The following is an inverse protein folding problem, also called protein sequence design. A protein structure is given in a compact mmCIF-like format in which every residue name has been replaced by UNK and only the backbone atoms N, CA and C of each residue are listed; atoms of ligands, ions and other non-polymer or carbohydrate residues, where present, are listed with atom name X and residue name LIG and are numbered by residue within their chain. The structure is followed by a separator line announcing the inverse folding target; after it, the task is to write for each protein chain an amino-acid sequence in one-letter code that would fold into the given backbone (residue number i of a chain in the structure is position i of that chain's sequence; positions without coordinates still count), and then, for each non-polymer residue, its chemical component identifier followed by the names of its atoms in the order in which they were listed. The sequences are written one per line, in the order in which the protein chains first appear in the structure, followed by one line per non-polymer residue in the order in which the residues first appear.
data_IF_735531461829
#
_entry.id   IF_735531461829
#
_cell.length_a   1.000
_cell.length_b   1.000
_cell.length_c   1.000
_cell.angle_alpha   90.00
_cell.angle_beta   90.00
_cell.angle_gamma   90.00
#
_symmetry.space_group_name_H-M   'P 1'
#
loop_
_entity.id
_entity.type
_entity.pdbx_description
1 polymer ?
#
# COMPACT_ATOMS: atom_id res chain seq x y z
N UNK A 1 -28.66 8.58 16.20
CA UNK A 1 -29.39 9.86 16.47
C UNK A 1 -30.91 9.94 15.96
N UNK A 2 -30.73 9.22 14.92
CA UNK A 2 -32.06 8.75 14.21
C UNK A 2 -32.26 10.28 12.79
N UNK A 3 -31.21 10.74 12.66
CA UNK A 3 -30.99 10.87 11.94
C UNK A 3 -30.63 10.71 10.28
N UNK A 4 -30.75 10.50 8.90
CA UNK A 4 -30.39 10.64 8.06
C UNK A 4 -28.86 11.03 7.86
N UNK A 5 -27.87 9.90 7.55
CA UNK A 5 -26.71 10.42 7.02
C UNK A 5 -27.04 11.30 5.77
N UNK A 6 -26.18 12.15 5.78
CA UNK A 6 -26.48 12.99 4.38
C UNK A 6 -25.21 12.36 3.29
N UNK A 7 -25.64 11.46 2.09
CA UNK A 7 -24.98 11.17 1.06
C UNK A 7 -24.88 8.82 1.52
N UNK A 8 -25.42 9.11 2.57
CA UNK A 8 -25.86 7.53 3.47
C UNK A 8 -27.04 6.40 2.58
N UNK A 9 -27.61 7.31 1.38
CA UNK A 9 -28.84 6.31 0.67
C UNK A 9 -28.13 5.95 -0.84
N UNK A 10 -28.38 4.61 -0.85
CA UNK A 10 -28.02 4.02 -1.94
C UNK A 10 -28.64 3.40 -2.60
N UNK A 11 -29.12 3.13 -3.55
CA UNK A 11 -30.41 2.11 -4.39
C UNK A 11 -29.68 1.22 -5.98
N UNK A 12 -30.58 0.31 -5.94
CA UNK A 12 -29.72 -0.50 -6.93
C UNK A 12 -28.58 -0.88 -6.80
N UNK A 13 -27.81 -0.88 -6.10
CA UNK A 13 -26.72 -1.62 -6.10
C UNK A 13 -26.88 -3.26 -5.85
N UNK A 14 -25.93 -3.38 -7.20
CA UNK A 14 -25.78 -5.25 -7.39
C UNK A 14 -24.21 -5.43 -6.09
N UNK A 15 -24.83 -6.41 -5.09
CA UNK A 15 -23.41 -6.46 -4.78
C UNK A 15 -23.34 -8.46 -4.16
N UNK A 16 -22.10 -8.78 -4.36
CA UNK A 16 -21.95 -10.02 -4.20
C UNK A 16 -21.20 -10.56 -2.38
N UNK A 17 -22.62 -11.25 -2.32
CA UNK A 17 -22.20 -11.29 -0.84
C UNK A 17 -20.92 -12.38 -0.43
N UNK A 18 -20.49 -12.61 0.53
CA UNK A 18 -19.35 -12.90 0.70
C UNK A 18 -17.87 -12.52 0.38
N UNK A 19 -18.03 -11.02 -0.34
CA UNK A 19 -17.30 -10.60 -1.05
C UNK A 19 -16.14 -9.50 -0.18
N UNK A 20 -16.93 -9.24 0.55
CA UNK A 20 -16.25 -7.86 1.98
C UNK A 20 -16.21 -6.49 1.43
N UNK A 21 -16.66 -5.93 0.05
CA UNK A 21 -15.94 -4.82 -0.61
C UNK A 21 -16.95 -3.53 -0.58
N UNK A 22 -17.77 -4.06 0.61
CA UNK A 22 -18.52 -2.75 1.38
C UNK A 22 -18.32 -2.55 2.58
N UNK A 23 -19.24 -1.83 3.34
CA UNK A 23 -19.59 -1.87 4.91
C UNK A 23 -19.38 -2.44 5.81
N UNK A 24 -18.86 -2.72 6.92
CA UNK A 24 -18.38 -4.04 7.76
C UNK A 24 -19.83 -4.52 8.33
N UNK A 25 -20.32 -5.66 7.96
CA UNK A 25 -21.52 -6.40 8.76
C UNK A 25 -22.65 -6.73 7.90
N UNK A 26 -22.00 -5.99 6.12
CA UNK A 26 -23.28 -6.18 5.35
C UNK A 26 -23.58 -7.58 5.08
N UNK A 27 -22.54 -8.64 4.94
CA UNK A 27 -22.18 -9.70 4.49
C UNK A 27 -23.06 -10.52 5.69
N UNK A 28 -23.12 -10.27 6.94
CA UNK A 28 -23.57 -11.14 7.80
C UNK A 28 -25.11 -10.87 7.50
N UNK A 29 -25.31 -9.32 7.86
CA UNK A 29 -26.49 -9.30 7.20
C UNK A 29 -27.60 -9.26 6.12
N UNK A 30 -26.78 -9.67 4.90
CA UNK A 30 -27.40 -10.24 3.52
C UNK A 30 -27.72 -11.62 3.78
N UNK A 31 -26.57 -12.67 4.99
CA UNK A 31 -26.82 -13.85 4.43
C UNK A 31 -28.26 -14.49 5.10
N UNK A 32 -28.86 -15.48 4.23
CA UNK A 32 -29.97 -15.83 4.44
C UNK A 32 -31.47 -14.89 4.27
N UNK A 33 -31.08 -14.00 3.71
CA UNK A 33 -32.27 -13.06 3.27
C UNK A 33 -33.10 -13.29 1.74
N UNK A 34 -34.12 -13.04 1.40
CA UNK A 34 -34.62 -13.54 0.18
C UNK A 34 -34.86 -11.84 -0.05
N UNK A 35 -35.49 -12.14 -1.39
CA UNK A 35 -36.28 -11.09 -2.45
C UNK A 35 -37.57 -10.16 -1.73
N UNK A 36 -37.27 -9.12 -1.27
CA UNK A 36 -38.09 -8.56 -0.50
C UNK A 36 -37.79 -8.22 0.97
N UNK A 37 -36.78 -9.14 1.90
CA UNK A 37 -36.62 -8.86 2.73
C UNK A 37 -36.09 -7.54 3.34
N UNK A 38 -36.54 -6.70 4.69
CA UNK A 38 -35.35 -5.96 5.38
C UNK A 38 -34.90 -6.52 6.40
N UNK A 39 -33.53 -5.65 6.63
CA UNK A 39 -32.82 -5.72 7.64
C UNK A 39 -32.33 -4.98 8.03
N UNK A 40 -31.76 -4.43 9.29
CA UNK A 40 -31.53 -3.28 10.51
C UNK A 40 -30.25 -4.13 10.68
N UNK A 41 -28.67 -3.49 10.79
CA UNK A 41 -27.62 -3.82 11.14
C UNK A 41 -26.67 -2.63 11.36
N UNK A 42 -25.68 -2.85 12.59
CA UNK A 42 -24.67 -1.69 12.77
C UNK A 42 -23.52 -1.79 12.01
N UNK A 43 -23.21 -0.66 11.63
CA UNK A 43 -21.48 -0.38 11.12
C UNK A 43 -21.30 0.33 11.77
N UNK A 44 -19.89 0.55 11.45
CA UNK A 44 -19.01 1.99 11.84
C UNK A 44 -19.14 2.98 10.47
N UNK A 45 -19.18 3.84 10.66
CA UNK A 45 -19.34 4.85 9.81
C UNK A 45 -18.30 5.48 8.97
N UNK A 46 -18.00 4.77 7.87
CA UNK A 46 -16.81 5.62 7.11
C UNK A 46 -16.56 6.88 6.70
N UNK A 47 -15.85 8.26 7.23
CA UNK A 47 -15.68 9.65 6.55
C UNK A 47 -16.63 10.76 7.48
N UNK A 48 -16.69 10.04 9.10
CA UNK A 48 -17.68 11.03 10.33
C UNK A 48 -16.60 10.59 11.03
N UNK A 49 -16.31 11.22 12.16
CA UNK A 49 -15.52 11.32 13.61
C UNK A 49 -14.97 9.98 13.85
N UNK A 50 -14.32 8.93 14.10
CA UNK A 50 -13.24 7.67 14.08
C UNK A 50 -14.42 7.22 15.47
N UNK A 51 -15.33 6.39 14.77
CA UNK A 51 -15.84 5.17 16.17
C UNK A 51 -17.68 5.38 16.32
N UNK A 52 -17.64 6.34 15.66
CA UNK A 52 -19.37 6.52 15.39
C UNK A 52 -20.04 5.43 14.44
N UNK A 53 -21.16 4.81 15.33
CA UNK A 53 -21.32 3.49 14.82
C UNK A 53 -23.12 4.16 14.16
N UNK A 54 -23.32 4.02 13.16
CA UNK A 54 -25.09 4.13 12.77
C UNK A 54 -25.36 2.91 12.16
N UNK A 55 -26.58 2.44 12.29
CA UNK A 55 -28.02 1.65 11.74
C UNK A 55 -27.96 2.08 10.33
N UNK A 56 -27.60 1.09 9.53
CA UNK A 56 -27.86 0.83 8.79
C UNK A 56 -29.23 -0.39 8.01
N UNK A 57 -30.22 -0.10 7.33
CA UNK A 57 -31.06 -0.79 6.74
C UNK A 57 -31.18 -1.35 5.37
N UNK A 58 -31.00 -2.69 4.49
CA UNK A 58 -30.94 -3.05 3.91
C UNK A 58 -32.20 -3.57 3.26
N UNK A 59 -31.88 -3.54 2.00
CA UNK A 59 -33.53 -4.03 1.22
C UNK A 59 -33.16 -4.73 0.15
N UNK A 60 -33.27 -6.16 0.43
CA UNK A 60 -32.81 -6.76 -0.85
C UNK A 60 -34.53 -6.77 -1.97
N UNK A 61 -33.54 -6.03 -2.84
CA UNK A 61 -34.65 -6.56 -4.24
C UNK A 61 -35.19 -7.65 -4.84
N UNK A 62 -33.75 -8.28 -5.29
CA UNK A 62 -33.19 -9.28 -6.33
C UNK A 62 -32.73 -9.96 -5.45
N UNK A 63 -32.38 -11.67 -5.40
CA UNK A 63 -31.58 -12.59 -5.32
C UNK A 63 -31.23 -13.13 -6.62
N UNK A 64 -29.84 -13.12 -7.12
CA UNK A 64 -29.27 -13.69 -7.79
C UNK A 64 -28.10 -14.86 -7.79
N UNK A 65 -28.12 -15.95 -8.59
CA UNK A 65 -27.00 -16.71 -8.55
C UNK A 65 -25.97 -16.53 -9.65
N UNK A 66 -24.83 -16.51 -9.45
CA UNK A 66 -23.66 -17.03 -9.70
C UNK A 66 -22.79 -17.50 -10.46
N UNK A 67 -23.38 -17.92 -11.32
CA UNK A 67 -23.14 -18.80 -12.68
C UNK A 67 -21.88 -18.65 -13.61
N UNK A 68 -20.21 -19.36 -12.61
CA UNK A 68 -19.37 -19.16 -13.13
C UNK A 68 -19.01 -20.26 -14.75
N UNK A 69 -18.81 -20.06 -15.89
CA UNK A 69 -18.32 -20.74 -16.79
C UNK A 69 -17.34 -21.80 -16.09
N UNK A 70 -17.32 -22.99 -16.93
CA UNK A 70 -16.14 -24.07 -16.98
C UNK A 70 -14.58 -23.45 -16.88
N UNK A 71 -14.21 -24.12 -16.02
CA UNK A 71 -12.53 -23.73 -16.44
C UNK A 71 -12.05 -25.25 -17.60
N UNK A 72 -12.26 -24.36 -18.68
CA UNK A 72 -11.55 -25.30 -19.63
C UNK A 72 -11.04 -24.26 -21.07
N UNK A 73 -10.85 -25.03 -22.12
CA UNK A 73 -10.21 -24.25 -23.18
C UNK A 73 -11.33 -23.53 -23.64
N UNK A 74 -12.14 -23.55 -23.65
CA UNK A 74 -13.02 -22.61 -24.38
C UNK A 74 -13.44 -21.33 -23.09
N UNK A 75 -13.11 -21.28 -21.67
CA UNK A 75 -12.95 -20.02 -20.90
C UNK A 75 -11.43 -19.11 -20.99
N UNK A 76 -10.64 -20.63 -21.30
CA UNK A 76 -9.21 -19.60 -21.59
C UNK A 76 -9.16 -19.12 -22.75
N UNK A 77 -9.40 -19.29 -24.11
CA UNK A 77 -9.94 -18.61 -25.02
C UNK A 77 -10.49 -17.21 -24.87
N UNK A 78 -11.78 -17.42 -24.48
CA UNK A 78 -12.57 -16.33 -23.93
C UNK A 78 -11.90 -14.96 -22.94
N UNK A 79 -10.94 -15.27 -22.24
CA UNK A 79 -10.39 -14.72 -20.68
C UNK A 79 -9.45 -14.05 -21.05
N UNK A 80 -8.74 -14.99 -22.34
CA UNK A 80 -7.01 -15.04 -22.21
C UNK A 80 -6.47 -14.74 -23.78
N UNK A 81 -5.18 -14.56 -23.73
CA UNK A 81 -4.66 -15.05 -25.41
C UNK A 81 -4.09 -16.69 -25.88
N UNK A 82 -4.43 -17.21 -24.89
CA UNK A 82 -4.02 -18.82 -24.91
C UNK A 82 -4.97 -19.63 -25.57
N UNK A 83 -4.67 -20.68 -26.06
CA UNK A 83 -5.43 -21.85 -26.54
C UNK A 83 -6.03 -22.81 -25.76
N UNK A 84 -5.06 -22.69 -24.17
CA UNK A 84 -5.82 -23.96 -23.54
C UNK A 84 -5.47 -23.35 -22.42
N UNK A 85 -6.35 -24.16 -21.34
CA UNK A 85 -6.15 -24.19 -20.14
C UNK A 85 -5.01 -24.32 -19.16
N UNK A 86 -4.41 -25.13 -19.87
CA UNK A 86 -2.85 -25.58 -19.42
C UNK A 86 -1.83 -24.27 -20.01
N UNK A 87 -1.67 -24.13 -21.00
CA UNK A 87 -0.82 -22.65 -21.06
C UNK A 87 -1.13 -21.43 -20.56
N UNK A 88 -2.75 -20.90 -20.28
CA UNK A 88 -3.02 -20.10 -19.10
C UNK A 88 -2.62 -19.96 -17.58
N UNK A 89 -2.87 -21.84 -17.28
CA UNK A 89 -2.04 -21.81 -15.98
C UNK A 89 -0.80 -21.90 -16.01
N UNK A 90 -0.09 -22.00 -16.53
CA UNK A 90 1.39 -22.09 -16.90
C UNK A 90 2.02 -21.20 -17.27
N UNK A 91 1.25 -19.41 -17.58
CA UNK A 91 1.27 -18.39 -17.31
C UNK A 91 1.01 -17.92 -15.90
N UNK A 92 0.29 -18.37 -15.71
CA UNK A 92 -0.28 -17.95 -13.93
C UNK A 92 1.02 -18.45 -13.50
N UNK A 93 1.65 -19.87 -13.24
CA UNK A 93 2.15 -20.27 -12.47
C UNK A 93 3.87 -19.36 -12.51
N UNK A 94 4.26 -19.06 -13.90
CA UNK A 94 5.20 -18.33 -14.02
C UNK A 94 5.28 -16.96 -13.58
N UNK A 95 4.45 -16.11 -13.67
CA UNK A 95 4.14 -15.18 -13.11
C UNK A 95 4.20 -14.54 -11.61
N UNK A 96 2.81 -15.57 -11.27
CA UNK A 96 3.06 -15.62 -9.40
C UNK A 96 4.33 -16.35 -9.03
N UNK A 97 5.35 -16.99 -10.02
CA UNK A 97 6.86 -17.47 -9.18
C UNK A 97 7.52 -16.14 -9.58
N UNK A 98 7.48 -15.51 -9.56
CA UNK A 98 8.59 -13.89 -9.86
C UNK A 98 7.87 -12.96 -9.03
N UNK A 99 6.52 -12.88 -8.85
CA UNK A 99 5.94 -11.96 -7.98
C UNK A 99 6.22 -12.37 -6.66
N UNK A 100 6.34 -13.74 -6.50
CA UNK A 100 6.53 -14.23 -4.89
C UNK A 100 8.24 -14.60 -4.83
N UNK A 101 9.26 -14.37 -6.03
CA UNK A 101 10.57 -14.49 -5.71
C UNK A 101 11.09 -12.91 -5.27
N UNK A 102 10.33 -11.78 -5.87
CA UNK A 102 10.67 -10.41 -5.58
C UNK A 102 10.12 -10.44 -4.36
N UNK A 103 8.86 -11.07 -3.76
CA UNK A 103 8.42 -10.24 -2.30
C UNK A 103 9.56 -11.32 -1.17
N UNK A 104 9.89 -12.34 -2.19
CA UNK A 104 11.25 -12.86 -1.05
C UNK A 104 11.87 -12.15 -0.67
N UNK A 105 12.51 -11.37 -1.67
CA UNK A 105 13.51 -10.77 -1.72
C UNK A 105 13.57 -9.45 -1.01
N UNK A 106 12.73 -8.85 -0.89
CA UNK A 106 12.09 -7.55 -0.10
C UNK A 106 11.80 -8.07 1.02
N UNK A 107 11.39 -9.12 1.45
CA UNK A 107 11.25 -9.92 2.66
C UNK A 107 12.67 -10.17 3.58
N UNK A 108 13.33 -10.32 2.81
CA UNK A 108 14.72 -10.80 3.35
C UNK A 108 15.56 -9.66 3.78
N UNK A 109 15.86 -8.73 3.00
CA UNK A 109 15.86 -7.21 3.02
C UNK A 109 15.39 -6.54 4.45
N UNK A 110 14.15 -6.43 4.76
CA UNK A 110 13.48 -5.88 5.25
C UNK A 110 14.14 -6.64 7.11
N UNK A 111 14.19 -7.91 6.78
CA UNK A 111 14.85 -8.99 7.99
C UNK A 111 16.13 -8.87 8.66
N UNK A 112 16.90 -8.90 6.99
CA UNK A 112 18.34 -7.89 7.41
C UNK A 112 18.43 -7.12 8.04
N UNK A 113 17.73 -5.46 7.84
CA UNK A 113 17.71 -4.65 8.14
C UNK A 113 17.62 -4.15 9.28
N UNK A 114 16.42 -5.22 10.23
CA UNK A 114 16.10 -5.34 11.20
C UNK A 114 16.94 -5.69 11.96
N UNK A 115 16.91 -7.07 11.68
CA UNK A 115 18.33 -7.75 12.57
C UNK A 115 20.00 -6.92 12.89
N UNK A 116 20.08 -6.04 11.65
CA UNK A 116 21.35 -4.76 12.01
C UNK A 116 20.88 -4.28 13.05
N UNK A 117 20.08 -3.49 12.58
CA UNK A 117 19.61 -2.75 13.74
C UNK A 117 19.40 -3.17 15.64
N UNK A 118 18.94 -4.36 15.55
CA UNK A 118 18.55 -4.98 16.99
C UNK A 118 19.68 -5.03 17.44
N UNK A 119 21.02 -5.06 16.87
CA UNK A 119 22.44 -6.09 16.56
C UNK A 119 23.54 -4.41 17.16
N UNK A 120 22.71 -3.43 16.58
CA UNK A 120 23.72 -2.50 16.52
C UNK A 120 23.45 -0.92 17.45
N UNK A 121 23.95 -0.20 18.10
CA UNK A 121 23.20 0.82 18.77
C UNK A 121 23.55 1.93 18.07
N UNK A 122 22.83 2.31 17.42
CA UNK A 122 22.98 3.87 16.37
C UNK A 122 22.42 4.96 17.01
N UNK A 123 23.33 5.81 17.56
CA UNK A 123 22.14 7.48 17.93
C UNK A 123 22.13 8.06 16.87
N UNK A 124 20.65 8.71 17.29
CA UNK A 124 19.96 9.11 16.70
C UNK A 124 19.81 10.86 17.31
N UNK A 125 20.19 12.00 16.52
CA UNK A 125 20.23 13.45 17.46
C UNK A 125 18.28 13.85 17.23
N UNK A 126 18.31 14.00 18.51
CA UNK A 126 17.07 14.65 19.06
C UNK A 126 16.50 15.71 18.24
N UNK A 127 17.52 16.53 17.54
CA UNK A 127 17.28 17.60 17.18
C UNK A 127 16.47 17.00 15.38
N UNK A 128 17.10 16.23 14.92
CA UNK A 128 16.85 16.01 13.56
C UNK A 128 15.14 14.99 13.42
N UNK A 129 14.93 14.37 14.88
CA UNK A 129 13.72 13.95 15.27
C UNK A 129 12.86 14.97 15.46
N UNK A 130 12.99 16.06 16.04
CA UNK A 130 12.14 17.19 15.82
C UNK A 130 11.67 17.64 14.79
N UNK A 131 12.88 18.12 14.01
CA UNK A 131 12.39 18.48 12.70
C UNK A 131 11.47 18.06 11.77
N UNK A 132 11.86 16.86 11.52
CA UNK A 132 11.13 15.95 10.72
C UNK A 132 9.67 15.34 11.35
N UNK A 133 9.49 15.28 12.53
CA UNK A 133 8.29 15.31 13.29
C UNK A 133 7.39 16.53 13.01
N UNK A 134 7.91 17.48 13.36
CA UNK A 134 7.17 19.14 12.80
C UNK A 134 7.10 18.66 11.72
N UNK A 135 7.80 18.77 10.61
CA UNK A 135 7.28 19.20 9.01
C UNK A 135 6.35 17.87 8.64
N UNK A 136 6.35 16.46 9.28
CA UNK A 136 5.13 16.03 8.70
C UNK A 136 3.76 16.12 9.35
N UNK A 137 3.42 16.67 10.80
CA UNK A 137 2.96 17.05 11.60
C UNK A 137 2.56 18.73 10.87
N UNK A 138 2.98 19.66 10.39
CA UNK A 138 2.91 20.44 10.03
C UNK A 138 2.06 20.63 8.38
N UNK A 139 2.90 19.27 7.89
CA UNK A 139 2.18 19.42 6.15
C UNK A 139 0.67 18.36 6.71
N UNK A 140 0.42 17.68 7.56
CA UNK A 140 -0.82 17.33 8.02
C UNK A 140 -1.73 18.31 8.58
N UNK A 141 -1.41 19.24 8.79
CA UNK A 141 -1.70 20.68 10.04
C UNK A 141 -2.80 19.64 11.45
N UNK A 142 -1.82 18.99 11.90
CA UNK A 142 -1.90 18.18 13.07
C UNK A 142 -0.71 18.43 14.27
N UNK A 143 -0.20 19.41 14.34
CA UNK A 143 0.79 20.26 15.36
C UNK A 143 0.74 19.79 16.34
N UNK A 144 -0.64 20.06 17.24
CA UNK A 144 -1.34 19.87 18.44
C UNK A 144 -1.71 18.41 18.87
N UNK A 145 -1.32 17.79 17.87
CA UNK A 145 -2.06 16.14 17.80
C UNK A 145 -0.97 15.58 18.88
N UNK A 146 -0.84 15.51 20.00
CA UNK A 146 0.02 14.83 21.12
C UNK A 146 0.34 12.97 20.80
N UNK A 147 -0.81 12.35 20.59
CA UNK A 147 -0.64 11.31 20.01
C UNK A 147 -0.28 10.64 18.71
N UNK A 148 -0.73 11.27 18.01
CA UNK A 148 -0.20 11.18 16.32
C UNK A 148 1.68 11.75 16.45
N UNK A 149 1.64 12.80 17.06
CA UNK A 149 3.19 13.27 17.18
C UNK A 149 4.08 11.80 18.11
N UNK A 150 3.73 11.15 18.36
CA UNK A 150 4.56 10.54 19.35
C UNK A 150 4.67 9.05 18.80
N UNK A 151 3.44 8.62 17.59
CA UNK A 151 3.85 7.78 16.48
C UNK A 151 4.52 8.36 15.78
N UNK A 152 4.33 9.21 15.40
CA UNK A 152 5.35 9.78 13.99
C UNK A 152 6.87 9.71 14.92
N UNK A 153 7.11 10.24 15.95
CA UNK A 153 8.54 10.48 16.55
C UNK A 153 9.19 8.73 16.44
N UNK A 154 8.38 7.79 17.14
CA UNK A 154 8.92 6.67 17.03
C UNK A 154 8.94 6.26 15.26
N UNK A 155 8.69 6.15 14.38
CA UNK A 155 8.56 6.18 12.59
C UNK A 155 9.71 6.62 12.22
N UNK A 156 10.14 7.73 12.81
CA UNK A 156 11.44 8.92 12.20
C UNK A 156 12.32 8.25 12.92
N UNK A 157 12.52 8.06 14.44
CA UNK A 157 13.61 7.16 15.01
C UNK A 157 13.80 6.34 14.14
N UNK A 158 12.90 5.29 13.67
CA UNK A 158 13.10 3.78 13.00
C UNK A 158 13.83 4.22 11.91
N UNK A 159 13.34 5.10 11.10
CA UNK A 159 13.92 5.68 9.70
C UNK A 159 15.45 5.88 9.88
N UNK A 160 15.43 6.86 10.33
CA UNK A 160 16.80 7.72 10.52
C UNK A 160 17.61 6.70 11.32
N UNK A 161 17.59 6.06 11.90
CA UNK A 161 18.49 4.66 12.24
C UNK A 161 18.70 3.89 11.30
N UNK A 162 17.84 2.97 10.43
CA UNK A 162 18.49 2.85 9.20
C UNK A 162 18.70 3.16 8.08
N UNK A 163 18.73 4.53 7.64
CA UNK A 163 19.39 5.28 6.92
C UNK A 163 21.07 5.73 7.70
N UNK A 164 21.16 5.95 8.40
CA UNK A 164 22.59 5.76 9.11
C UNK A 164 23.55 4.28 9.25
N UNK A 165 22.29 3.38 9.40
CA UNK A 165 22.55 2.15 9.35
C UNK A 165 23.62 1.93 7.91
N UNK A 166 22.51 2.25 6.63
CA UNK A 166 22.82 1.84 5.57
C UNK A 166 23.97 2.84 5.09
N UNK A 167 23.90 4.24 5.00
CA UNK A 167 24.90 4.86 4.97
C UNK A 167 26.37 4.82 5.30
N UNK A 168 26.30 3.85 6.42
CA UNK A 168 27.54 3.24 7.37
C UNK A 168 27.95 2.32 6.07
N UNK A 169 27.40 1.28 5.84
CA UNK A 169 27.62 0.22 5.07
C UNK A 169 27.75 0.71 3.60
N UNK A 170 27.18 1.31 3.32
CA UNK A 170 27.76 2.13 1.63
C UNK A 170 29.42 2.67 1.72
N UNK A 171 29.38 3.36 2.88
CA UNK A 171 31.01 3.73 2.92
C UNK A 171 31.62 3.08 3.30
N UNK A 172 31.54 1.67 4.01
CA UNK A 172 32.51 0.43 4.25
C UNK A 172 32.73 -0.01 2.88
N UNK A 173 31.43 -0.41 2.30
CA UNK A 173 31.94 -1.17 1.10
C UNK A 173 32.03 -0.47 -0.09
N UNK A 174 32.57 0.87 -0.08
CA UNK A 174 32.56 1.99 -1.02
C UNK A 174 31.91 1.59 -2.23
N UNK A 175 30.50 1.66 -2.01
CA UNK A 175 29.40 1.60 -2.84
C UNK A 175 29.02 2.77 -3.66
N UNK A 176 29.72 2.50 -5.35
CA UNK A 176 29.35 3.06 -6.23
C UNK A 176 28.31 3.24 -7.29
N UNK A 177 27.51 4.10 -7.37
CA UNK A 177 25.65 4.45 -7.71
C UNK A 177 26.91 5.11 -9.69
N UNK A 178 26.15 4.15 -10.31
CA UNK A 178 26.34 4.40 -11.68
C UNK A 178 25.36 4.89 -12.64
N UNK A 179 25.56 5.66 -13.74
CA UNK A 179 24.58 7.04 -14.52
C UNK A 179 23.33 6.18 -14.92
N UNK A 180 23.99 4.71 -15.58
CA UNK A 180 22.89 3.58 -16.08
C UNK A 180 21.75 3.20 -14.29
N UNK A 181 22.26 2.91 -13.12
CA UNK A 181 21.54 2.77 -12.07
C UNK A 181 20.27 3.42 -12.01
N UNK A 182 21.27 4.88 -11.55
CA UNK A 182 20.34 6.46 -11.30
C UNK A 182 19.56 6.29 -12.27
N UNK A 183 19.64 6.37 -13.66
CA UNK A 183 18.71 6.46 -14.33
C UNK A 183 17.38 5.52 -14.64
N UNK A 184 17.75 3.95 -14.31
CA UNK A 184 16.76 3.04 -14.25
C UNK A 184 15.96 3.17 -12.80
N UNK A 185 16.56 3.40 -11.86
CA UNK A 185 15.85 3.95 -10.53
C UNK A 185 14.53 5.63 -10.91
N UNK A 186 15.04 6.50 -11.61
CA UNK A 186 14.68 7.40 -12.29
C UNK A 186 13.26 7.33 -12.76
N UNK A 187 13.71 6.47 -13.86
CA UNK A 187 12.44 5.39 -14.80
C UNK A 187 11.42 5.44 -14.11
N UNK A 188 12.23 4.04 -13.02
CA UNK A 188 11.04 3.44 -12.44
C UNK A 188 10.41 4.07 -11.58
N UNK A 189 10.78 4.96 -10.92
CA UNK A 189 10.29 5.98 -10.09
C UNK A 189 9.30 7.01 -10.38
N UNK A 190 9.98 7.89 -11.47
CA UNK A 190 8.92 8.24 -12.33
C UNK A 190 7.29 8.21 -12.58
N UNK A 191 7.48 6.59 -12.99
CA UNK A 191 5.85 5.94 -13.48
C UNK A 191 5.30 5.92 -12.28
N UNK A 192 5.61 5.58 -11.08
CA UNK A 192 4.51 5.88 -9.76
C UNK A 192 4.09 7.25 -9.17
N UNK A 193 5.20 8.18 -9.76
CA UNK A 193 4.25 9.63 -10.05
C UNK A 193 3.74 9.89 -10.73
N UNK A 194 3.36 9.19 -12.26
CA UNK A 194 2.47 9.32 -13.40
C UNK A 194 3.51 10.27 -14.45
N UNK A 195 4.65 10.33 -14.22
CA UNK A 195 5.05 11.95 -14.56
C UNK A 195 6.33 11.20 -15.93
N UNK A 196 6.95 11.95 -16.05
CA UNK A 196 7.73 11.44 -17.31
C UNK A 196 9.42 11.93 -16.56
N UNK A 197 10.08 10.81 -17.09
CA UNK A 197 11.77 10.49 -16.44
C UNK A 197 12.03 12.21 -16.28
N UNK A 198 12.35 12.70 -17.45
CA UNK A 198 12.78 13.62 -17.77
C UNK A 198 11.86 15.02 -16.66
N UNK A 199 10.84 15.35 -16.60
CA UNK A 199 10.53 15.92 -16.17
C UNK A 199 10.29 15.85 -14.67
N UNK A 200 10.22 14.69 -14.18
CA UNK A 200 10.51 14.46 -12.81
C UNK A 200 12.08 14.37 -12.47
N UNK A 201 13.28 13.99 -13.26
CA UNK A 201 14.66 14.65 -13.21
C UNK A 201 14.64 16.09 -13.03
N UNK A 202 13.96 17.22 -13.80
CA UNK A 202 13.95 18.34 -13.45
C UNK A 202 13.23 18.92 -12.31
N UNK A 203 12.42 18.31 -11.92
CA UNK A 203 11.64 18.25 -10.58
C UNK A 203 12.92 18.46 -9.16
N UNK A 204 13.84 17.08 -9.29
CA UNK A 204 14.43 16.90 -8.00
C UNK A 204 15.48 17.70 -8.16
N UNK A 205 15.97 18.27 -9.49
CA UNK A 205 16.70 19.12 -9.70
C UNK A 205 16.60 20.64 -9.05
N UNK A 206 15.44 21.08 -9.37
CA UNK A 206 15.00 22.41 -8.57
C UNK A 206 14.93 22.29 -7.37
N UNK A 207 14.61 20.73 -6.88
CA UNK A 207 14.61 20.87 -5.14
C UNK A 207 15.85 20.44 -4.68
N UNK A 208 16.69 20.60 -5.73
CA UNK A 208 17.66 20.42 -5.17
C UNK A 208 18.02 18.69 -3.93
N UNK A 209 17.19 17.88 -4.66
CA UNK A 209 17.29 16.43 -4.28
C UNK A 209 18.15 15.42 -4.71
N UNK A 210 18.61 15.53 -5.89
CA UNK A 210 19.62 14.74 -6.63
C UNK A 210 20.38 13.97 -5.63
N UNK A 211 21.48 15.08 -4.88
CA UNK A 211 22.01 13.85 -3.77
C UNK A 211 21.35 13.03 -2.73
N UNK A 212 20.40 13.66 -2.32
CA UNK A 212 19.26 12.41 -1.85
C UNK A 212 18.69 11.00 -2.64
N UNK A 213 18.66 11.09 -3.61
CA UNK A 213 17.99 10.41 -4.64
C UNK A 213 19.59 9.64 -4.71
N UNK A 214 20.64 9.68 -5.00
CA UNK A 214 21.82 9.56 -5.38
C UNK A 214 22.29 8.28 -4.43
N UNK A 215 21.85 8.70 -3.02
CA UNK A 215 22.09 7.91 -1.68
C UNK A 215 21.04 7.11 -1.24
N UNK A 216 19.96 7.23 -2.12
CA UNK A 216 18.79 6.10 -1.97
C UNK A 216 18.88 5.03 -2.47
N UNK A 217 19.67 5.47 -4.01
CA UNK A 217 20.10 4.20 -4.97
C UNK A 217 21.79 3.62 -4.54
N UNK A 218 21.94 4.34 -3.45
CA UNK A 218 23.18 3.52 -2.95
C UNK A 218 22.80 2.50 -1.52
N UNK A 219 22.06 2.89 -1.17
CA UNK A 219 21.46 2.06 0.30
C UNK A 219 20.58 0.77 -0.44
N UNK A 220 19.77 1.42 -1.53
CA UNK A 220 19.46 0.11 -2.27
C UNK A 220 20.18 -1.37 -3.00
N UNK A 221 21.36 -0.69 -3.43
CA UNK A 221 22.70 -1.29 -3.67
C UNK A 221 23.26 -2.20 -2.38
N UNK A 222 23.58 -1.68 -1.77
CA UNK A 222 23.99 -2.00 -0.70
C UNK A 222 23.55 -2.99 -0.28
N UNK A 223 21.84 -3.44 -0.05
CA UNK A 223 21.35 -4.53 0.17
C UNK A 223 20.86 -5.29 -0.87
N UNK A 224 21.80 -5.41 -1.93
CA UNK A 224 21.38 -5.80 -2.86
C UNK A 224 22.69 -6.83 -3.24
N UNK A 225 23.94 -6.59 -2.54
CA UNK A 225 25.07 -7.07 -2.54
C UNK A 225 25.11 -8.13 -1.29
#
# INVERSE_FOLDING_TARGET
NGEEVDGGAASDISYEVGSNRMIDGLDDALIGMSAGDKKDFETQLVGQAEGEKGVVEVVVKVVKERELPPMDDAFAKLASEFDTLDELKADFATRLERVKKMEQGAQARDLLVEKLLAETEIPVPDLLVDEEVNDHLSGEGRLEDAEHRAEVDGQVRSSLKSDFLLDAIVKAEEVQVTEVELTEYLVRTSQRYGMAPEQFAQELQKAGQIQQLVAEVARAKALAG
#
